data_IF_427573143293
#
_entry.id   IF_427573143293
#
_cell.length_a   1.000
_cell.length_b   1.000
_cell.length_c   1.000
_cell.angle_alpha   90.00
_cell.angle_beta   90.00
_cell.angle_gamma   90.00
#
_symmetry.space_group_name_H-M   'P 1'
#
loop_
_entity.id
_entity.type
_entity.pdbx_description
1 polymer ?
#
# COMPACT_ATOMS: atom_id res chain seq x y z
N UNK A 1 8.40 -14.81 -12.51
CA UNK A 1 8.20 -14.18 -11.35
C UNK A 1 6.93 -14.81 -10.66
N UNK A 2 7.14 -15.03 -9.15
CA UNK A 2 5.81 -14.78 -8.60
C UNK A 2 4.91 -14.05 -8.11
N UNK A 3 3.61 -14.37 -8.13
CA UNK A 3 2.60 -13.36 -8.21
C UNK A 3 1.34 -13.67 -7.54
N UNK A 4 1.15 -12.91 -6.12
CA UNK A 4 -0.43 -12.92 -5.73
C UNK A 4 -1.56 -12.22 -6.40
N UNK A 5 -2.32 -13.09 -7.38
CA UNK A 5 -3.86 -12.34 -7.63
C UNK A 5 -4.94 -11.80 -6.87
N UNK A 6 -5.36 -11.03 -7.11
CA UNK A 6 -6.18 -10.55 -5.66
C UNK A 6 -8.01 -9.56 -6.71
N UNK A 7 -8.88 -9.95 -5.68
CA UNK A 7 -10.27 -9.40 -6.08
C UNK A 7 -10.38 -8.52 -5.11
N UNK A 8 -10.44 -7.42 -5.30
CA UNK A 8 -11.16 -6.30 -4.26
C UNK A 8 -12.67 -5.80 -4.33
N UNK A 9 -13.63 -6.06 -3.45
CA UNK A 9 -14.51 -5.95 -3.46
C UNK A 9 -15.42 -4.85 -2.64
N UNK A 10 -15.68 -3.60 -2.79
CA UNK A 10 -15.95 -2.60 -2.15
C UNK A 10 -17.42 -2.96 -1.17
N UNK A 11 -17.51 -2.83 -0.25
CA UNK A 11 -18.36 -3.25 0.53
C UNK A 11 -19.01 -1.87 1.59
N UNK A 12 -18.76 -0.90 1.49
CA UNK A 12 -19.33 0.64 1.75
C UNK A 12 -18.70 1.56 0.58
N UNK A 13 -19.35 2.62 0.60
CA UNK A 13 -18.20 3.83 -0.27
C UNK A 13 -17.41 3.97 -0.35
N UNK A 14 -16.21 3.73 -1.43
CA UNK A 14 -14.81 3.62 -1.12
C UNK A 14 -14.73 5.08 -1.87
N UNK A 15 -13.82 6.39 -1.02
CA UNK A 15 -13.30 7.60 -1.56
C UNK A 15 -11.90 7.29 -1.91
N UNK A 16 -11.42 7.42 -2.95
CA UNK A 16 -9.69 7.99 -3.00
C UNK A 16 -9.43 9.09 -3.38
N UNK A 17 -9.14 10.10 -2.77
CA UNK A 17 -9.27 11.61 -3.56
C UNK A 17 -8.35 11.52 -4.53
N UNK A 18 -8.23 12.82 -5.57
CA UNK A 18 -8.21 12.50 -6.69
C UNK A 18 -8.30 14.24 -6.82
N UNK A 19 -7.47 15.14 -7.75
CA UNK A 19 -7.50 16.50 -7.59
C UNK A 19 -8.33 16.30 -8.45
N UNK A 20 -9.17 17.45 -8.71
CA UNK A 20 -10.64 17.19 -9.25
C UNK A 20 -9.78 17.41 -10.87
N UNK A 21 -10.46 17.31 -12.07
CA UNK A 21 -10.00 17.85 -13.48
C UNK A 21 -10.38 19.47 -13.89
N UNK A 22 -9.71 19.69 -14.50
CA UNK A 22 -9.94 21.28 -14.66
C UNK A 22 -11.25 21.75 -15.45
N UNK A 23 -12.27 20.40 -15.29
CA UNK A 23 -13.21 20.96 -16.49
C UNK A 23 -14.46 20.17 -16.28
N UNK A 24 -14.71 19.65 -15.31
CA UNK A 24 -15.83 19.07 -14.65
C UNK A 24 -16.60 20.73 -14.13
N UNK A 25 -17.61 20.78 -15.06
CA UNK A 25 -18.76 21.81 -14.64
C UNK A 25 -20.05 20.44 -13.87
N UNK A 26 -19.67 20.79 -12.70
CA UNK A 26 -20.85 20.13 -11.73
C UNK A 26 -20.60 20.34 -10.10
N UNK A 27 -19.80 21.19 -9.59
CA UNK A 27 -20.48 22.02 -8.01
C UNK A 27 -20.11 20.00 -7.13
N UNK A 28 -19.58 19.06 -7.77
CA UNK A 28 -18.96 18.18 -6.57
C UNK A 28 -17.44 18.95 -6.15
N UNK A 29 -17.18 18.94 -5.00
CA UNK A 29 -16.38 19.38 -4.30
C UNK A 29 -15.33 18.19 -4.21
N UNK A 30 -15.23 16.98 -4.03
CA UNK A 30 -14.30 15.68 -3.73
C UNK A 30 -14.97 14.37 -4.90
N UNK A 31 -13.62 14.66 -5.60
CA UNK A 31 -13.92 13.72 -6.74
C UNK A 31 -12.51 11.99 -6.20
N UNK A 32 -13.28 11.19 -6.33
CA UNK A 32 -12.66 9.46 -6.53
C UNK A 32 -11.49 9.72 -7.95
N UNK A 33 -10.56 9.42 -7.46
CA UNK A 33 -9.61 8.71 -8.44
C UNK A 33 -10.32 8.37 -10.01
N UNK A 34 -9.68 8.11 -10.80
CA UNK A 34 -9.83 7.78 -11.66
C UNK A 34 -9.30 6.96 -12.91
N UNK A 35 -8.79 6.20 -13.84
CA UNK A 35 -8.29 5.67 -15.58
C UNK A 35 -9.13 6.54 -16.15
N UNK A 36 -8.15 6.85 -17.48
CA UNK A 36 -8.70 7.55 -18.79
C UNK A 36 -9.47 6.82 -19.47
N UNK A 37 -10.87 5.94 -18.84
CA UNK A 37 -11.71 6.22 -19.37
C UNK A 37 -12.99 6.46 -18.34
N UNK A 38 -12.79 7.04 -17.19
CA UNK A 38 -13.11 7.73 -16.27
C UNK A 38 -13.68 6.52 -15.30
N UNK A 39 -13.44 5.25 -15.30
CA UNK A 39 -13.72 4.48 -14.49
C UNK A 39 -12.81 4.50 -13.30
N UNK A 40 -13.72 3.82 -12.10
CA UNK A 40 -12.80 4.30 -10.46
C UNK A 40 -11.89 3.59 -10.98
N UNK A 41 -10.75 3.82 -10.13
CA UNK A 41 -9.01 3.30 -9.68
C UNK A 41 -8.92 3.09 -8.37
N UNK A 42 -8.21 1.71 -8.28
CA UNK A 42 -7.41 1.94 -6.88
C UNK A 42 -6.31 2.27 -7.10
N UNK A 43 -5.11 3.03 -6.47
CA UNK A 43 -4.01 3.40 -6.44
C UNK A 43 -3.27 2.13 -5.78
N UNK A 44 -1.89 1.68 -6.62
CA UNK A 44 -1.36 0.66 -5.66
C UNK A 44 -0.65 0.93 -4.24
N UNK A 45 -0.52 2.59 -4.36
CA UNK A 45 -0.32 3.00 -3.07
C UNK A 45 -0.86 2.88 -2.13
N UNK A 46 -2.36 3.27 -2.39
CA UNK A 46 -3.54 2.79 -0.98
C UNK A 46 -3.89 1.44 -0.59
N UNK A 47 -3.65 0.35 -1.29
CA UNK A 47 -3.63 -0.78 -1.22
C UNK A 47 -2.03 -0.76 -0.56
N UNK A 48 -0.95 -0.87 -0.51
CA UNK A 48 0.22 -1.13 -0.03
C UNK A 48 0.23 -0.01 1.25
N UNK A 49 -0.09 0.73 1.19
CA UNK A 49 0.02 1.44 2.63
C UNK A 49 -1.32 1.33 4.14
N UNK A 50 -2.16 0.60 3.78
CA UNK A 50 -2.97 -0.35 4.17
C UNK A 50 -2.23 -1.54 4.54
N UNK A 51 -1.68 -2.29 3.80
CA UNK A 51 -1.05 -3.41 3.84
C UNK A 51 0.39 -3.33 4.71
N UNK A 52 1.03 -2.48 4.40
CA UNK A 52 1.85 -2.03 5.31
C UNK A 52 1.37 -1.94 6.75
N UNK A 53 0.37 -0.95 6.95
CA UNK A 53 0.03 -1.05 8.41
C UNK A 53 -0.58 -2.30 9.07
N UNK A 54 -1.02 -3.11 8.35
CA UNK A 54 -1.65 -4.52 8.71
C UNK A 54 -0.45 -5.32 9.18
N UNK A 55 0.60 -5.47 8.36
CA UNK A 55 1.84 -6.71 8.75
C UNK A 55 2.43 -5.69 9.34
N UNK A 56 2.43 -4.82 10.30
CA UNK A 56 3.22 -3.82 11.08
C UNK A 56 2.34 -4.43 12.55
N UNK A 57 1.51 -4.27 12.43
CA UNK A 57 -0.23 -5.20 13.43
C UNK A 57 0.41 -6.36 14.05
N UNK A 58 0.43 -6.75 12.54
CA UNK A 58 1.33 -8.45 13.15
C UNK A 58 2.87 -8.37 13.42
N UNK A 59 3.46 -7.64 14.15
CA UNK A 59 4.48 -8.06 14.33
C UNK A 59 5.04 -8.65 15.62
N UNK A 60 4.10 -9.23 16.37
CA UNK A 60 3.79 -10.74 17.17
C UNK A 60 3.91 -11.61 16.37
N UNK A 61 3.56 -12.35 15.25
CA UNK A 61 3.37 -13.18 14.16
C UNK A 61 4.33 -13.87 14.42
N UNK A 62 4.64 -14.90 14.06
CA UNK A 62 5.43 -15.61 14.02
C UNK A 62 6.64 -16.01 12.49
N UNK A 63 5.38 -15.52 11.34
CA UNK A 63 5.90 -15.26 9.98
C UNK A 63 6.38 -14.18 10.15
N UNK A 64 6.09 -13.14 10.20
CA UNK A 64 6.46 -11.71 10.54
C UNK A 64 8.03 -11.46 11.00
N UNK A 65 8.12 -12.05 12.16
CA UNK A 65 9.29 -12.15 13.17
C UNK A 65 10.69 -13.52 12.16
N UNK A 66 10.32 -14.72 11.03
CA UNK A 66 10.80 -15.05 10.60
C UNK A 66 11.03 -14.44 9.29
N UNK A 67 10.26 -13.38 8.96
CA UNK A 67 10.75 -12.46 7.70
C UNK A 67 11.99 -11.49 7.98
N UNK A 68 11.51 -10.95 9.32
CA UNK A 68 12.13 -10.18 9.64
C UNK A 68 13.93 -10.42 9.96
N UNK A 69 13.67 -11.88 10.59
CA UNK A 69 15.29 -12.30 10.48
C UNK A 69 15.85 -12.94 9.24
N UNK A 70 15.13 -13.09 8.05
CA UNK A 70 15.34 -13.40 6.97
C UNK A 70 15.63 -12.34 6.38
N UNK A 71 15.46 -11.13 6.78
CA UNK A 71 16.31 -9.51 5.89
C UNK A 71 17.27 -9.21 7.20
N UNK A 72 17.39 -9.54 8.19
CA UNK A 72 18.28 -9.22 8.82
C UNK A 72 19.75 -9.80 8.42
N UNK A 73 19.48 -11.74 8.04
CA UNK A 73 20.71 -12.25 7.51
C UNK A 73 20.72 -11.16 6.34
N UNK A 74 19.78 -11.53 5.21
CA UNK A 74 20.10 -10.81 3.91
C UNK A 74 21.05 -9.89 3.67
N UNK A 75 20.71 -8.79 4.38
CA UNK A 75 21.56 -7.52 4.72
C UNK A 75 22.77 -7.24 5.48
N UNK A 76 22.80 -8.77 6.24
CA UNK A 76 24.20 -8.80 6.92
C UNK A 76 25.21 -9.83 5.96
N UNK A 77 25.15 -10.40 5.15
CA UNK A 77 25.46 -10.59 3.98
C UNK A 77 25.81 -10.19 2.81
N UNK A 78 25.04 -9.28 2.46
CA UNK A 78 24.86 -7.76 1.65
C UNK A 78 25.99 -7.23 2.18
N UNK A 79 26.14 -7.01 3.04
CA UNK A 79 26.95 -5.90 4.14
C UNK A 79 28.31 -6.59 3.73
N UNK A 80 28.56 -7.83 4.25
CA UNK A 80 29.93 -8.00 4.08
C UNK A 80 30.51 -8.70 2.81
N UNK A 81 29.47 -8.90 1.48
CA UNK A 81 29.91 -9.23 -0.12
C UNK A 81 30.46 -7.32 -0.31
N UNK A 82 29.32 -6.35 0.51
CA UNK A 82 30.00 -4.75 -0.19
C UNK A 82 31.39 -4.54 0.37
N UNK A 83 31.73 -5.08 1.72
CA UNK A 83 33.12 -5.07 2.41
C UNK A 83 33.80 -5.40 1.71
N UNK A 84 33.63 -6.93 1.35
CA UNK A 84 35.05 -7.41 0.41
C UNK A 84 35.10 -6.63 -1.09
N UNK A 85 34.15 -6.28 -1.80
CA UNK A 85 34.11 -5.69 -3.19
C UNK A 85 34.72 -4.50 -3.01
N UNK A 86 34.62 -3.52 -1.92
CA UNK A 86 35.05 -2.10 -1.51
C UNK A 86 36.77 -2.59 -1.23
N UNK A 87 37.04 -3.18 -0.38
CA UNK A 87 38.79 -4.24 -0.54
C UNK A 87 38.99 -4.58 -1.34
N UNK A 88 38.60 -4.74 -3.00
CA UNK A 88 39.34 -5.19 -4.13
C UNK A 88 38.94 -3.90 -5.18
N UNK A 89 38.20 -2.95 -4.56
CA UNK A 89 38.13 -1.63 -5.42
C UNK A 89 39.10 -0.53 -4.58
N UNK A 90 40.25 -0.41 -3.58
CA UNK A 90 40.63 0.47 -2.62
C UNK A 90 41.00 1.43 -2.86
N UNK A 91 41.00 1.98 -4.80
CA UNK A 91 41.97 3.15 -5.36
C UNK A 91 40.67 4.21 -5.55
N UNK A 92 39.41 3.87 -5.67
CA UNK A 92 38.43 4.54 -6.67
C UNK A 92 37.56 5.31 -5.67
N UNK A 93 37.42 5.06 -4.36
CA UNK A 93 35.68 5.72 -4.01
C UNK A 93 36.44 6.56 -2.14
N UNK A 94 35.76 7.76 -2.37
CA UNK A 94 35.84 8.51 -1.28
C UNK A 94 35.81 8.19 0.03
N UNK A 95 36.18 8.77 0.98
CA UNK A 95 35.61 8.59 2.28
C UNK A 95 34.42 8.07 2.75
N UNK A 96 33.92 9.71 2.33
CA UNK A 96 32.29 10.50 3.09
C UNK A 96 31.75 8.97 1.84
N UNK A 97 31.44 8.59 1.18
CA UNK A 97 30.77 7.72 0.41
C UNK A 97 31.06 6.23 0.90
N UNK A 98 32.17 6.00 1.62
CA UNK A 98 32.17 4.60 2.25
C UNK A 98 31.39 4.72 3.70
N UNK A 99 31.64 5.96 4.46
CA UNK A 99 30.76 6.05 5.63
C UNK A 99 29.53 5.79 5.46
N UNK A 100 28.98 6.60 4.30
CA UNK A 100 27.30 6.81 4.34
C UNK A 100 26.66 5.23 3.62
N UNK A 101 27.20 4.92 3.58
CA UNK A 101 26.93 2.98 2.59
C UNK A 101 26.99 2.54 4.04
N UNK A 102 28.14 2.19 4.45
CA UNK A 102 28.10 1.81 5.88
C UNK A 102 27.28 1.64 7.08
N UNK A 103 26.76 3.13 7.33
CA UNK A 103 26.04 3.91 8.27
C UNK A 103 24.66 3.24 7.92
N UNK A 104 24.18 3.30 7.02
CA UNK A 104 22.85 2.99 5.94
C UNK A 104 23.07 1.34 6.43
N UNK A 105 23.77 0.42 5.90
CA UNK A 105 23.57 -1.16 6.54
C UNK A 105 23.51 -1.18 7.81
N UNK A 106 24.56 -0.56 8.76
CA UNK A 106 23.86 -0.49 9.90
C UNK A 106 22.33 0.20 10.84
N UNK A 107 21.77 1.11 10.22
CA UNK A 107 20.46 1.51 10.25
C UNK A 107 19.40 0.55 9.68
N UNK A 108 19.62 -0.19 8.64
CA UNK A 108 19.01 -0.91 8.29
C UNK A 108 19.31 -2.68 8.74
N UNK A 109 19.93 -2.80 9.49
CA UNK A 109 20.27 -3.59 10.31
C UNK A 109 19.41 -3.74 11.64
N UNK A 110 19.53 -2.61 11.88
CA UNK A 110 19.10 -2.36 13.54
C UNK A 110 17.59 -2.14 13.15
N UNK A 111 16.55 -1.54 12.31
CA UNK A 111 15.84 -1.50 12.00
C UNK A 111 14.60 -2.17 11.18
N UNK A 112 15.36 -3.51 11.52
CA UNK A 112 14.96 -4.76 10.49
C UNK A 112 13.49 -5.01 11.11
N UNK A 113 12.43 -5.02 9.37
CA UNK A 113 11.34 -5.58 10.04
C UNK A 113 10.77 -6.68 8.87
N UNK A 114 9.14 -6.81 9.06
CA UNK A 114 8.59 -7.61 7.95
C UNK A 114 7.80 -6.30 6.80
N UNK A 115 7.86 -5.05 7.56
CA UNK A 115 7.96 -3.72 6.48
C UNK A 115 8.85 -4.12 5.32
N UNK A 116 10.19 -4.08 5.90
CA UNK A 116 10.72 -4.18 4.51
C UNK A 116 10.47 -5.10 3.15
N UNK A 117 9.37 -5.77 3.00
CA UNK A 117 8.19 -6.63 2.29
C UNK A 117 8.39 -5.26 1.41
N UNK A 118 7.52 -3.85 1.88
CA UNK A 118 7.63 -2.80 0.92
C UNK A 118 9.01 -2.09 0.21
N UNK A 119 10.15 -2.63 0.77
CA UNK A 119 10.80 -2.11 0.29
C UNK A 119 12.08 -0.92 1.21
N UNK A 120 13.13 -0.98 1.01
CA UNK A 120 14.34 -0.77 1.84
C UNK A 120 15.11 0.72 1.04
N UNK A 121 15.31 1.91 1.76
CA UNK A 121 15.92 3.03 1.42
C UNK A 121 17.14 2.75 1.03
N UNK A 122 17.55 2.85 -0.69
CA UNK A 122 18.90 2.68 -1.19
C UNK A 122 19.44 1.36 -0.76
N UNK A 123 18.26 0.73 -1.28
CA UNK A 123 18.87 -0.65 -1.73
C UNK A 123 17.43 -1.44 -2.44
N UNK A 124 17.22 -0.95 -3.71
CA UNK A 124 16.69 -0.77 -4.55
C UNK A 124 16.41 -2.40 -5.22
N UNK A 125 17.43 -2.91 -5.36
CA UNK A 125 17.26 -4.01 -5.32
C UNK A 125 17.15 -5.76 -4.58
N UNK A 126 17.13 -5.25 -3.03
CA UNK A 126 16.22 -5.67 -2.14
C UNK A 126 15.46 -6.22 -2.23
N UNK A 127 14.61 -8.07 -1.91
CA UNK A 127 13.25 -8.28 -2.24
C UNK A 127 12.58 -8.04 -1.42
N UNK A 128 11.32 -7.36 -2.47
CA UNK A 128 9.94 -6.35 -1.86
C UNK A 128 8.93 -7.02 -2.76
N UNK A 129 7.79 -6.02 -2.24
CA UNK A 129 6.70 -6.49 -2.73
C UNK A 129 5.99 -5.30 -4.25
N UNK A 130 6.37 -5.39 -5.38
CA UNK A 130 5.54 -4.57 -6.47
C UNK A 130 3.90 -4.87 -6.26
N UNK A 131 3.43 -3.68 -5.95
CA UNK A 131 1.87 -3.59 -6.31
C UNK A 131 1.36 -2.93 -7.57
N UNK A 132 0.17 -3.49 -8.17
CA UNK A 132 0.02 -2.67 -9.19
C UNK A 132 -1.16 -2.14 -9.13
N UNK A 133 -1.92 -1.11 -9.74
CA UNK A 133 -3.08 -0.76 -9.47
C UNK A 133 -4.21 -1.47 -9.60
N UNK A 134 -5.22 -1.55 -9.29
CA UNK A 134 -6.50 -2.70 -9.28
C UNK A 134 -7.43 -1.92 -9.83
N UNK A 135 -7.83 -2.44 -10.79
CA UNK A 135 -8.92 -1.88 -12.12
C UNK A 135 -10.53 -2.61 -12.08
N UNK A 136 -10.98 -1.75 -12.60
CA UNK A 136 -12.71 -2.32 -12.36
C UNK A 136 -12.50 -3.54 -13.43
N UNK A 137 -13.08 -4.66 -12.36
CA UNK A 137 -13.26 -5.92 -13.03
C UNK A 137 -14.06 -5.92 -14.22
N UNK A 138 -13.86 -6.61 -15.49
CA UNK A 138 -14.55 -6.13 -16.51
C UNK A 138 -16.60 -6.60 -16.48
N UNK A 139 -17.08 -6.15 -17.14
CA UNK A 139 -18.40 -6.51 -17.52
C UNK A 139 -19.08 -5.69 -16.27
N UNK A 140 -18.49 -4.92 -15.50
CA UNK A 140 -19.51 -3.94 -14.40
C UNK A 140 -19.96 -2.66 -15.35
N UNK A 141 -21.40 -2.37 -15.25
CA UNK A 141 -22.22 -1.13 -15.89
C UNK A 141 -21.34 0.50 -15.36
N UNK A 142 -21.45 1.26 -16.33
CA UNK A 142 -20.47 2.55 -15.79
C UNK A 142 -21.38 3.35 -15.09
N UNK A 143 -22.72 3.26 -15.09
CA UNK A 143 -23.78 3.92 -14.16
C UNK A 143 -23.94 3.38 -13.03
N UNK A 144 -23.24 2.21 -12.66
CA UNK A 144 -23.39 1.40 -11.47
C UNK A 144 -22.24 1.86 -10.79
N UNK A 145 -20.97 2.10 -11.02
CA UNK A 145 -20.02 2.89 -10.28
C UNK A 145 -20.00 3.60 -9.60
N UNK A 146 -20.37 4.99 -9.74
CA UNK A 146 -20.01 5.83 -8.97
C UNK A 146 -21.11 6.41 -7.84
N UNK A 147 -21.69 7.16 -6.67
CA UNK A 147 -22.41 7.68 -5.84
C UNK A 147 -21.79 9.02 -5.53
N UNK A 148 -22.80 9.79 -5.59
CA UNK A 148 -22.75 11.29 -5.35
C UNK A 148 -22.91 10.89 -3.88
N UNK A 149 -22.36 11.40 -3.08
CA UNK A 149 -22.67 10.96 -1.15
C UNK A 149 -22.47 12.67 -1.07
N UNK A 150 -23.00 13.15 0.39
CA UNK A 150 -23.24 14.75 1.04
C UNK A 150 -22.66 14.41 2.08
N UNK A 151 -21.41 14.89 2.60
CA UNK A 151 -21.09 14.91 4.33
C UNK A 151 -21.31 16.41 4.66
N UNK A 152 -21.23 16.66 5.68
CA UNK A 152 -21.10 17.88 6.41
C UNK A 152 -20.43 18.18 7.66
N UNK A 153 -19.91 19.30 7.53
CA UNK A 153 -19.06 19.66 8.56
C UNK A 153 -19.29 20.64 9.40
N UNK A 154 -19.95 20.48 10.62
CA UNK A 154 -20.58 21.32 11.58
C UNK A 154 -19.73 22.21 12.34
N UNK A 155 -19.32 23.96 12.58
CA UNK A 155 -18.29 24.34 13.03
C UNK A 155 -19.37 25.35 14.04
N UNK A 156 -19.03 24.85 15.52
CA UNK A 156 -19.52 26.07 16.26
C UNK A 156 -18.93 27.34 16.70
N UNK A 157 -18.87 28.81 15.92
CA UNK A 157 -18.35 29.62 16.40
C UNK A 157 -19.23 30.98 16.91
N UNK A 158 -18.87 31.48 18.25
CA UNK A 158 -20.13 32.61 18.80
C UNK A 158 -21.57 32.00 19.02
N UNK A 159 -21.49 30.94 19.75
CA UNK A 159 -23.11 29.94 19.70
C UNK A 159 -23.47 29.90 18.38
N UNK A 160 -23.04 30.20 17.66
CA UNK A 160 -23.80 29.95 16.10
C UNK A 160 -23.50 28.67 15.83
N UNK A 161 -24.01 28.10 15.26
CA UNK A 161 -24.27 26.23 14.37
C UNK A 161 -23.85 26.67 13.09
N UNK A 162 -22.73 26.64 12.44
CA UNK A 162 -22.62 26.99 10.79
C UNK A 162 -21.86 25.34 10.52
N UNK A 163 -22.97 24.81 9.04
CA UNK A 163 -22.89 23.78 8.11
C UNK A 163 -22.37 24.42 7.04
N UNK A 164 -21.15 23.11 7.12
CA UNK A 164 -20.70 23.54 5.81
C UNK A 164 -20.55 22.10 5.29
N UNK A 165 -21.65 22.04 4.16
CA UNK A 165 -21.77 20.42 3.37
C UNK A 165 -21.10 20.50 1.91
N UNK A 166 -20.15 19.19 1.53
CA UNK A 166 -19.42 18.96 0.82
C UNK A 166 -20.07 17.93 0.24
N UNK A 167 -19.76 17.84 -1.45
CA UNK A 167 -20.31 16.57 -2.13
C UNK A 167 -19.04 15.74 -2.66
N UNK A 168 -19.48 14.58 -2.46
CA UNK A 168 -18.23 13.58 -2.92
C UNK A 168 -18.47 12.44 -3.76
N UNK A 169 -17.83 12.36 -5.07
CA UNK A 169 -17.72 11.47 -5.81
C UNK A 169 -17.27 10.08 -5.68
N UNK A 170 -18.26 8.95 -5.50
CA UNK A 170 -17.28 8.23 -4.49
C UNK A 170 -17.56 6.73 -5.08
N UNK A 171 -17.40 5.61 -5.14
CA UNK A 171 -17.43 4.17 -5.94
C UNK A 171 -18.46 3.56 -5.06
N UNK A 172 -19.56 3.42 -5.19
CA UNK A 172 -20.52 2.36 -4.95
C UNK A 172 -20.25 0.94 -4.11
N UNK A 173 -21.24 0.83 -3.11
CA UNK A 173 -20.59 -0.76 -2.77
C UNK A 173 -20.78 -1.43 -3.85
N UNK A 174 -20.09 -2.75 -3.87
CA UNK A 174 -20.33 -4.19 -4.72
C UNK A 174 -19.68 -3.64 -5.94
N UNK A 175 -18.67 -2.97 -6.42
CA UNK A 175 -17.93 -2.67 -7.61
C UNK A 175 -16.34 -3.67 -6.81
N UNK A 176 -16.17 -4.29 -7.80
CA UNK A 176 -15.14 -5.67 -7.71
C UNK A 176 -14.32 -4.78 -8.71
N UNK A 177 -12.86 -4.52 -7.82
CA UNK A 177 -11.57 -4.42 -8.64
C UNK A 177 -10.40 -5.55 -8.82
N UNK A 178 -9.94 -5.68 -9.60
CA UNK A 178 -9.25 -6.79 -10.03
C UNK A 178 -7.16 -6.11 -10.16
N UNK A 179 -6.56 -6.79 -9.70
CA UNK A 179 -5.55 -6.92 -9.80
C UNK A 179 -4.47 -7.84 -9.42
N UNK A 180 -2.55 -7.47 -9.23
CA UNK A 180 -1.26 -8.36 -8.44
C UNK A 180 -0.97 -7.47 -7.73
N UNK A 181 0.04 -8.38 -7.02
CA UNK A 181 1.13 -8.33 -6.45
C UNK A 181 2.20 -9.07 -6.76
N UNK A 182 3.32 -8.98 -7.21
CA UNK A 182 4.29 -9.57 -7.47
C UNK A 182 5.58 -9.41 -6.63
N UNK A 183 5.60 -10.88 -6.14
CA UNK A 183 7.00 -10.99 -5.26
C UNK A 183 8.21 -10.83 -5.80
N UNK A 184 9.46 -9.89 -5.65
CA UNK A 184 10.59 -9.41 -6.57
C UNK A 184 11.24 -9.87 -5.56
N UNK A 185 12.17 -11.30 -5.98
CA UNK A 185 13.46 -11.33 -5.46
C UNK A 185 13.40 -12.08 -4.10
N UNK A 186 12.05 -12.64 -3.88
CA UNK A 186 11.69 -12.98 -2.31
C UNK A 186 12.62 -14.38 -1.89
N UNK A 187 12.57 -15.28 -3.37
CA UNK A 187 13.81 -16.17 -3.11
C UNK A 187 15.19 -15.96 -2.21
N UNK A 188 15.54 -14.64 -2.58
CA UNK A 188 16.47 -14.14 -1.97
C UNK A 188 16.77 -14.39 -0.50
N UNK A 189 15.44 -14.35 0.28
CA UNK A 189 15.22 -14.27 1.42
C UNK A 189 15.69 -16.14 2.04
N UNK A 190 15.65 -16.78 1.55
CA UNK A 190 16.02 -18.08 1.82
C UNK A 190 15.03 -19.09 2.68
N UNK A 191 13.76 -18.27 3.24
CA UNK A 191 12.76 -18.89 3.44
C UNK A 191 12.05 -18.81 2.67
N UNK A 192 9.98 -19.98 3.43
CA UNK A 192 9.53 -20.42 2.48
C UNK A 192 7.88 -19.24 3.35
N UNK A 193 6.91 -19.41 2.92
CA UNK A 193 6.04 -18.98 4.21
C UNK A 193 5.49 -17.52 3.88
N UNK A 194 6.66 -16.83 2.93
CA UNK A 194 6.38 -15.53 2.92
C UNK A 194 5.06 -14.82 1.99
N UNK A 195 4.92 -16.40 1.06
CA UNK A 195 3.52 -16.04 0.27
C UNK A 195 2.42 -15.64 0.90
N UNK A 196 2.34 -17.37 2.04
CA UNK A 196 0.98 -17.51 2.53
C UNK A 196 0.82 -16.03 3.67
N UNK A 197 2.37 -15.66 3.91
CA UNK A 197 1.98 -14.59 4.84
C UNK A 197 1.33 -13.51 4.47
N UNK A 198 1.56 -13.14 3.41
CA UNK A 198 1.24 -11.75 2.62
C UNK A 198 -0.49 -12.10 2.38
N UNK A 199 -0.60 -13.43 1.65
CA UNK A 199 -2.09 -13.60 1.41
C UNK A 199 -2.99 -13.92 2.70
N UNK A 200 -2.20 -14.08 4.21
CA UNK A 200 -2.86 -13.86 5.76
C UNK A 200 -3.29 -12.86 5.78
N UNK A 201 -2.20 -11.62 5.52
CA UNK A 201 -2.23 -10.34 5.80
C UNK A 201 -3.46 -9.28 4.69
N UNK A 202 -3.62 -9.96 3.59
CA UNK A 202 -4.37 -9.28 2.91
C UNK A 202 -5.87 -9.66 3.14
N UNK A 203 -5.68 -11.01 3.89
CA UNK A 203 -6.92 -11.40 4.38
C UNK A 203 -7.82 -10.24 5.80
N UNK A 204 -7.07 -9.81 6.25
CA UNK A 204 -7.05 -9.47 7.45
C UNK A 204 -7.99 -7.98 7.30
N UNK A 205 -7.97 -7.70 5.74
CA UNK A 205 -8.93 -6.34 5.39
C UNK A 205 -10.68 -6.50 5.56
N UNK A 206 -10.86 -8.26 5.38
CA UNK A 206 -11.96 -8.64 5.91
C UNK A 206 -12.57 -8.61 7.05
N UNK A 207 -12.38 -8.42 7.88
CA UNK A 207 -12.46 -8.30 9.43
C UNK A 207 -13.02 -6.83 9.53
N UNK A 208 -12.78 -5.79 8.23
CA UNK A 208 -13.96 -4.55 8.87
C UNK A 208 -12.96 -3.37 9.46
N UNK A 209 -12.00 -3.69 9.67
CA UNK A 209 -11.12 -2.53 10.90
C UNK A 209 -10.35 -1.73 9.92
N UNK A 210 -9.49 -2.64 9.25
CA UNK A 210 -8.97 -1.85 8.11
C UNK A 210 -9.79 -0.78 6.85
N UNK A 211 -9.62 -0.24 6.59
CA UNK A 211 -10.51 0.47 5.21
C UNK A 211 -9.12 1.22 4.40
N UNK A 212 -9.96 1.31 3.40
CA UNK A 212 -9.24 2.04 2.15
C UNK A 212 -9.89 3.43 1.77
N UNK A 213 -8.78 3.99 1.59
CA UNK A 213 -9.60 5.25 1.39
C UNK A 213 -9.42 6.39 2.28
N UNK A 214 -10.43 7.52 1.89
CA UNK A 214 -10.43 8.61 2.89
C UNK A 214 -12.13 8.41 3.85
N UNK A 215 -11.88 9.04 4.74
CA UNK A 215 -13.41 8.93 5.72
C UNK A 215 -13.35 7.44 6.67
N UNK A 216 -12.57 6.52 6.31
CA UNK A 216 -12.66 5.32 6.93
C UNK A 216 -13.68 5.38 8.54
N UNK A 217 -13.17 6.10 9.32
CA UNK A 217 -14.02 6.22 10.67
C UNK A 217 -15.66 6.94 10.22
N UNK A 218 -16.28 6.87 9.28
CA UNK A 218 -16.92 7.84 8.74
C UNK A 218 -18.20 6.59 7.96
N UNK A 219 -17.59 5.71 7.95
CA UNK A 219 -18.39 4.51 7.50
C UNK A 219 -17.57 4.14 5.97
N UNK A 220 -16.81 4.84 5.55
CA UNK A 220 -16.11 4.67 4.01
C UNK A 220 -15.39 3.69 3.56
N UNK A 221 -15.18 3.07 2.83
CA UNK A 221 -13.53 2.25 2.81
C UNK A 221 -13.69 0.66 3.29
N UNK A 222 -14.72 0.41 3.63
CA UNK A 222 -14.88 -0.84 3.76
C UNK A 222 -14.68 -1.69 2.44
N UNK A 223 -13.97 -2.90 2.77
CA UNK A 223 -13.61 -3.65 1.31
C UNK A 223 -13.55 -5.40 1.88
N UNK A 224 -14.12 -6.32 1.06
CA UNK A 224 -13.78 -7.70 0.87
C UNK A 224 -12.36 -8.19 -0.46
N UNK A 225 -11.59 -8.70 0.31
CA UNK A 225 -10.23 -9.15 -0.74
C UNK A 225 -10.81 -10.66 -0.62
N UNK A 226 -10.58 -11.22 -1.54
CA UNK A 226 -10.25 -12.57 -2.21
C UNK A 226 -9.44 -12.79 -2.77
N UNK A 227 -8.28 -13.74 -2.52
CA UNK A 227 -7.29 -14.12 -2.67
C UNK A 227 -7.21 -15.34 -4.12
N UNK A 228 -5.81 -15.28 -5.43
CA UNK A 228 -6.44 -16.07 -6.48
C UNK A 228 -5.98 -16.73 -6.84
#
# INVERSE_FOLDING_TARGET
MERIKLELTTLSNLFIGDTPSSFEIGGIDQYTKTDFHNKPLIPASSLKGVLRRIISDMESDSAAKEIAHAYEKYFSDLEEKNKENLKRAAEKIEPERKEGINERFAKTIREVSAEYLFGVQGFNDAPKLIFNDLIVKEGQEERELFSIDSKNRIDVVEDQINAKPRTYKTVRPGVVFTGDILLYRMERLGIKGIREFVEKSLLEFNSGIYRLGGSGSRGYGRVRIDVR
#
